data_IF_310074668617
#
_entry.id   IF_310074668617
#
_cell.length_a   1.000
_cell.length_b   1.000
_cell.length_c   1.000
_cell.angle_alpha   90.00
_cell.angle_beta   90.00
_cell.angle_gamma   90.00
#
_symmetry.space_group_name_H-M   'P 1'
#
loop_
_entity.id
_entity.type
_entity.pdbx_description
1 polymer ?
#
# COMPACT_ATOMS: atom_id res chain seq x y z
N UNK A 1 8.42 -6.99 6.96
CA UNK A 1 7.19 -7.57 6.70
C UNK A 1 6.09 -6.76 5.51
N UNK A 2 5.33 -7.06 5.23
CA UNK A 2 4.57 -6.37 4.35
C UNK A 2 3.82 -5.83 5.25
N UNK A 3 2.54 -5.08 4.43
CA UNK A 3 1.11 -4.41 5.29
C UNK A 3 0.07 -4.86 4.16
N UNK A 4 -1.03 -4.95 4.56
CA UNK A 4 -2.73 -4.68 3.50
C UNK A 4 -3.28 -3.65 3.68
N UNK A 5 -4.63 -3.91 3.57
CA UNK A 5 -5.76 -2.07 3.64
C UNK A 5 -5.59 -2.24 5.00
N UNK A 6 -6.19 -3.19 5.50
CA UNK A 6 -6.65 -3.23 6.92
C UNK A 6 -5.55 -2.14 7.94
N UNK A 7 -3.95 -2.14 7.13
CA UNK A 7 -2.70 -1.38 8.53
C UNK A 7 -3.25 -0.02 8.13
N UNK A 8 -4.09 0.68 7.28
CA UNK A 8 -4.49 1.77 7.23
C UNK A 8 -5.16 2.18 8.63
N UNK A 9 -6.11 1.17 9.05
CA UNK A 9 -6.82 1.50 10.55
C UNK A 9 -5.97 1.91 11.92
N UNK A 10 -4.58 0.76 11.29
CA UNK A 10 -3.44 1.10 12.43
C UNK A 10 -2.06 1.55 12.41
N UNK A 11 -2.45 2.70 11.21
CA UNK A 11 -1.97 4.18 11.55
C UNK A 11 -1.86 4.82 12.32
N UNK A 12 -0.68 5.62 13.38
CA UNK A 12 -0.27 6.03 14.40
C UNK A 12 -1.63 7.17 14.55
N UNK A 13 -2.41 8.07 13.28
CA UNK A 13 -3.10 8.88 13.58
C UNK A 13 -4.52 8.72 13.91
N UNK A 14 -5.00 7.00 13.78
CA UNK A 14 -5.86 6.76 14.16
C UNK A 14 -6.00 6.64 15.62
N UNK A 15 -7.38 7.48 16.41
CA UNK A 15 -7.79 7.07 17.58
C UNK A 15 -7.97 6.08 18.40
N UNK A 16 -8.20 4.82 17.80
CA UNK A 16 -8.06 3.09 18.09
C UNK A 16 -6.67 2.38 17.61
N UNK A 17 -5.30 3.16 17.04
CA UNK A 17 -4.47 2.41 16.56
C UNK A 17 -3.96 1.51 17.23
N UNK A 18 -3.77 1.79 18.98
CA UNK A 18 -3.43 0.81 19.69
C UNK A 18 -4.14 -0.57 19.64
N UNK A 19 -5.60 -0.52 19.65
CA UNK A 19 -7.12 -1.33 19.58
C UNK A 19 -6.62 -2.18 18.30
N UNK A 20 -6.63 -1.63 17.05
CA UNK A 20 -6.34 -2.00 15.50
C UNK A 20 -5.05 -2.38 15.61
N UNK A 21 -4.00 -2.69 16.25
CA UNK A 21 -2.87 -3.13 16.44
C UNK A 21 -2.73 -4.44 17.16
N UNK A 22 -3.62 -4.83 17.96
CA UNK A 22 -3.98 -6.38 18.20
C UNK A 22 -4.63 -7.34 17.46
N UNK A 23 -5.37 -6.63 16.33
CA UNK A 23 -5.49 -7.44 15.55
C UNK A 23 -4.83 -7.84 14.22
N UNK A 24 -4.40 -9.02 14.28
CA UNK A 24 -3.48 -9.75 13.52
C UNK A 24 -3.67 -9.34 11.94
N UNK A 25 -2.70 -8.91 10.68
CA UNK A 25 -2.92 -8.84 9.77
C UNK A 25 -3.98 -9.79 8.95
N UNK A 26 -4.10 -11.20 9.44
CA UNK A 26 -4.93 -12.21 9.53
C UNK A 26 -6.02 -11.93 10.28
N UNK A 27 -6.19 -11.63 11.12
CA UNK A 27 -7.59 -11.31 11.93
C UNK A 27 -8.50 -10.73 11.46
N UNK A 28 -9.74 -11.06 11.00
CA UNK A 28 -11.33 -10.14 10.92
C UNK A 28 -11.08 -9.20 11.84
N UNK A 29 -11.21 -8.18 12.11
CA UNK A 29 -11.74 -7.24 12.69
C UNK A 29 -13.16 -7.52 13.66
N UNK A 30 -12.42 -7.76 15.33
CA UNK A 30 -13.55 -8.79 16.20
C UNK A 30 -15.09 -8.09 15.71
N UNK A 31 -16.24 -8.63 15.33
CA UNK A 31 -17.25 -8.43 15.13
C UNK A 31 -18.40 -8.09 16.91
N UNK A 32 -17.43 -7.97 17.59
CA UNK A 32 -17.59 -7.71 18.78
C UNK A 32 -18.10 -5.97 19.14
N UNK A 33 -19.34 -6.01 19.72
CA UNK A 33 -19.87 -4.59 20.56
C UNK A 33 -19.84 -3.59 19.32
N UNK A 34 -21.12 -3.02 18.24
CA UNK A 34 -21.32 -1.81 18.09
C UNK A 34 -20.58 -0.69 18.73
N UNK A 35 -19.42 -0.20 18.33
CA UNK A 35 -18.84 0.60 18.62
C UNK A 35 -19.54 1.42 18.84
N UNK A 36 -19.42 2.87 19.76
CA UNK A 36 -20.46 3.76 20.24
C UNK A 36 -20.41 4.79 18.65
N UNK A 37 -21.25 5.13 18.50
CA UNK A 37 -21.57 5.69 17.62
C UNK A 37 -20.62 7.09 17.63
N UNK A 38 -20.44 7.95 19.02
CA UNK A 38 -19.84 9.18 19.10
C UNK A 38 -18.35 8.58 19.02
N UNK A 39 -17.86 7.39 19.08
CA UNK A 39 -16.38 6.87 18.83
C UNK A 39 -16.39 6.66 17.51
N UNK A 40 -17.26 6.11 16.64
CA UNK A 40 -17.08 6.10 15.37
C UNK A 40 -17.26 7.46 14.65
N UNK A 41 -17.71 8.34 15.03
CA UNK A 41 -18.06 9.85 14.23
C UNK A 41 -16.19 10.36 14.45
N UNK A 42 -15.92 10.07 15.54
CA UNK A 42 -14.44 10.85 16.20
C UNK A 42 -14.11 10.39 14.93
N UNK A 43 -13.12 9.06 15.23
CA UNK A 43 -12.61 8.08 13.85
C UNK A 43 -12.48 8.83 12.51
N UNK A 44 -14.19 8.85 12.07
CA UNK A 44 -13.99 9.32 10.68
C UNK A 44 -14.01 10.70 10.70
N UNK A 45 -13.95 11.71 11.41
CA UNK A 45 -13.37 12.69 11.99
C UNK A 45 -12.24 13.17 11.90
N UNK A 46 -11.40 12.49 12.50
CA UNK A 46 -10.00 12.48 12.46
C UNK A 46 -9.32 11.62 11.41
N UNK A 47 -9.75 10.75 10.52
CA UNK A 47 -9.55 10.67 9.22
C UNK A 47 -9.78 11.35 8.25
N UNK A 48 -10.97 12.12 8.51
CA UNK A 48 -11.08 13.37 7.45
C UNK A 48 -10.13 14.79 7.85
N UNK A 49 -9.17 14.88 8.63
CA UNK A 49 -8.54 15.41 8.50
C UNK A 49 -7.24 15.43 7.94
N UNK A 50 -6.78 14.17 8.01
CA UNK A 50 -5.76 13.39 7.01
C UNK A 50 -6.21 13.32 5.44
N UNK A 51 -7.05 13.20 5.03
CA UNK A 51 -7.84 12.99 3.97
C UNK A 51 -8.47 14.28 3.10
N UNK A 52 -8.78 15.47 3.91
CA UNK A 52 -9.32 16.47 2.99
C UNK A 52 -8.03 17.17 2.23
N UNK A 53 -9.59 17.54 1.26
CA UNK A 53 -8.30 18.57 0.27
C UNK A 53 -7.34 19.41 0.93
N UNK A 54 -5.89 20.18 0.10
CA UNK A 54 -5.55 21.06 0.44
C UNK A 54 -4.76 20.91 1.92
N UNK A 55 -4.58 19.21 2.36
CA UNK A 55 -3.58 19.10 3.37
C UNK A 55 -1.87 19.21 2.75
N UNK A 56 -1.15 19.38 3.92
CA UNK A 56 0.06 20.10 3.10
C UNK A 56 1.01 18.85 3.40
N UNK A 57 0.68 17.97 4.03
CA UNK A 57 1.66 16.77 4.06
C UNK A 57 2.02 16.22 2.64
N UNK A 58 0.74 16.02 1.85
CA UNK A 58 0.60 15.49 0.58
C UNK A 58 1.41 16.13 -0.49
N UNK A 59 2.26 17.35 -0.01
CA UNK A 59 2.83 18.45 -1.19
C UNK A 59 4.22 18.34 -0.49
N UNK A 60 4.71 17.63 0.79
CA UNK A 60 5.95 16.98 1.00
C UNK A 60 6.58 15.78 0.03
N UNK A 61 8.08 16.62 0.09
CA UNK A 61 8.57 15.11 -0.92
C UNK A 61 9.18 14.24 -0.31
N UNK A 62 8.92 12.84 -0.60
CA UNK A 62 8.95 11.33 0.23
C UNK A 62 10.51 11.79 0.90
N UNK A 63 11.39 12.55 0.29
CA UNK A 63 13.04 12.21 0.30
C UNK A 63 13.50 13.37 0.04
N UNK A 64 14.52 13.57 0.49
CA UNK A 64 15.61 14.80 0.03
C UNK A 64 17.02 14.15 0.27
N UNK A 65 17.70 14.43 -1.39
CA UNK A 65 17.32 14.79 -2.64
C UNK A 65 15.89 14.25 -2.69
N UNK A 66 15.42 14.75 -3.96
CA UNK A 66 13.85 14.15 -4.31
C UNK A 66 14.26 13.19 -5.47
N UNK A 67 13.54 11.76 -4.97
CA UNK A 67 13.81 10.73 -5.90
C UNK A 67 13.76 11.69 -7.33
N UNK A 68 13.95 10.95 -8.07
CA UNK A 68 13.21 10.82 -9.52
C UNK A 68 12.55 10.29 -10.07
N UNK A 69 12.23 9.42 -9.79
CA UNK A 69 11.20 7.90 -10.18
C UNK A 69 11.01 7.74 -8.71
N UNK A 70 9.91 6.55 -8.69
CA UNK A 70 9.61 5.60 -7.92
C UNK A 70 9.44 4.05 -8.65
N UNK A 71 10.03 3.15 -8.01
CA UNK A 71 9.92 2.23 -8.73
C UNK A 71 8.59 1.18 -7.95
N UNK A 72 8.27 1.02 -9.44
CA UNK A 72 7.10 -0.55 -8.57
C UNK A 72 6.96 -1.38 -9.06
N UNK A 73 6.68 -2.20 -7.94
CA UNK A 73 7.18 -3.94 -8.37
C UNK A 73 6.55 -4.80 -7.49
N UNK A 74 5.82 -5.50 -8.64
CA UNK A 74 4.34 -6.37 -8.41
C UNK A 74 4.95 -7.88 -8.72
N UNK A 75 4.79 -8.79 -7.20
CA UNK A 75 5.31 -9.87 -7.08
C UNK A 75 3.51 -10.80 -7.77
N UNK A 76 3.58 -11.21 -8.48
CA UNK A 76 2.04 -12.63 -8.83
C UNK A 76 3.13 -13.62 -8.29
N UNK A 77 2.06 -14.27 -7.27
CA UNK A 77 1.67 -15.76 -6.86
C UNK A 77 1.01 -16.87 -7.76
N UNK A 78 -0.41 -16.28 -7.34
CA UNK A 78 -1.91 -16.42 -7.65
C UNK A 78 -2.37 -17.33 -8.89
N UNK A 79 -1.40 -17.03 -9.97
CA UNK A 79 -1.57 -17.26 -10.98
C UNK A 79 -1.01 -18.56 -11.79
N UNK A 80 -0.48 -19.49 -10.79
CA UNK A 80 -0.32 -20.67 -11.02
C UNK A 80 1.35 -20.61 -11.86
N UNK A 81 1.78 -19.31 -11.38
CA UNK A 81 3.23 -18.73 -11.98
C UNK A 81 3.75 -17.85 -10.96
N UNK A 82 5.16 -18.00 -10.58
CA UNK A 82 5.71 -17.14 -9.86
C UNK A 82 6.53 -15.67 -10.94
N UNK A 83 5.73 -14.82 -11.12
CA UNK A 83 5.60 -13.48 -12.02
C UNK A 83 6.29 -12.16 -11.24
N UNK A 84 6.83 -11.47 -11.80
CA UNK A 84 7.69 -10.50 -11.19
C UNK A 84 7.42 -9.32 -12.55
N UNK A 85 6.30 -8.00 -12.19
CA UNK A 85 6.07 -7.60 -12.82
C UNK A 85 6.80 -5.95 -12.55
N UNK A 86 7.17 -4.91 -12.83
CA UNK A 86 7.94 -3.83 -12.83
C UNK A 86 7.58 -2.27 -13.56
N UNK A 87 7.55 -1.54 -12.90
CA UNK A 87 7.65 0.21 -13.95
C UNK A 87 8.44 1.14 -13.15
N UNK A 88 8.76 1.96 -13.42
CA UNK A 88 9.88 2.98 -12.79
C UNK A 88 8.51 4.06 -13.35
N UNK A 89 7.89 4.70 -12.38
CA UNK A 89 7.12 6.15 -12.52
C UNK A 89 7.40 7.19 -11.91
N UNK A 90 7.68 8.36 -13.10
CA UNK A 90 7.67 9.75 -13.30
C UNK A 90 6.56 10.85 -11.92
N UNK A 91 7.27 11.26 -10.84
CA UNK A 91 6.15 11.88 -10.33
C UNK A 91 5.83 13.38 -11.17
N UNK A 92 5.10 14.04 -10.66
CA UNK A 92 4.11 14.99 -11.54
C UNK A 92 4.79 16.13 -12.04
N UNK A 93 5.96 15.99 -10.50
CA UNK A 93 6.46 17.44 -10.19
C UNK A 93 7.46 17.66 -9.55
N UNK A 94 9.08 17.50 -10.46
CA UNK A 94 10.30 17.58 -10.34
C UNK A 94 10.81 16.49 -8.54
N UNK A 95 10.00 15.65 -8.45
CA UNK A 95 10.32 14.90 -7.30
C UNK A 95 9.04 14.33 -7.01
N UNK A 96 8.80 13.18 -6.62
CA UNK A 96 8.17 12.23 -5.74
C UNK A 96 7.37 12.43 -4.67
N UNK A 97 6.48 13.03 -4.23
CA UNK A 97 5.35 13.74 -2.65
C UNK A 97 4.85 12.45 -2.11
N UNK A 98 4.49 12.87 -1.13
CA UNK A 98 3.80 12.03 -0.52
C UNK A 98 2.70 11.93 -0.78
N UNK A 99 2.25 12.78 -1.07
CA UNK A 99 0.28 12.37 -1.75
C UNK A 99 0.46 11.39 -2.95
N UNK A 100 1.44 11.73 -3.37
CA UNK A 100 1.53 10.46 -5.03
C UNK A 100 2.11 9.13 -4.64
N UNK A 101 2.71 9.43 -3.68
CA UNK A 101 3.20 7.31 -2.95
C UNK A 101 1.33 7.15 -2.06
N UNK A 102 1.35 8.04 -1.37
CA UNK A 102 -0.56 7.58 -0.69
C UNK A 102 -1.18 7.08 -1.54
N UNK A 103 -1.53 7.93 -3.05
CA UNK A 103 -2.66 7.61 -3.61
C UNK A 103 -2.40 6.32 -4.41
N UNK A 104 -1.24 6.06 -4.62
CA UNK A 104 -0.75 4.57 -5.10
C UNK A 104 -0.42 3.55 -4.25
N UNK A 105 -0.32 3.71 -2.95
CA UNK A 105 -0.57 2.76 -2.04
C UNK A 105 -2.14 2.23 -1.58
N UNK A 106 -2.58 3.24 -1.35
CA UNK A 106 -4.23 3.33 -0.72
C UNK A 106 -5.35 2.71 -2.10
N UNK A 107 -4.71 3.34 -3.13
CA UNK A 107 -5.47 2.33 -5.05
C UNK A 107 -5.34 1.08 -4.53
N UNK A 108 -3.74 0.64 -4.85
CA UNK A 108 -3.32 -0.72 -5.23
C UNK A 108 -4.02 -2.07 -3.74
N UNK A 109 -3.80 -0.98 -2.76
CA UNK A 109 -3.92 -2.26 -1.41
C UNK A 109 -5.77 -2.42 -1.27
N UNK A 110 -6.76 -1.26 -1.93
CA UNK A 110 -8.26 -1.46 -2.25
C UNK A 110 -8.58 -2.18 -3.48
N UNK A 111 -7.93 -1.72 -4.96
CA UNK A 111 -8.41 -2.09 -5.88
C UNK A 111 -7.80 -3.33 -6.53
N UNK A 112 -8.12 -4.54 -5.89
CA UNK A 112 -7.46 -5.46 -6.40
C UNK A 112 -8.46 -7.09 -6.66
N UNK A 113 -7.87 -7.77 -7.92
CA UNK A 113 -8.84 -8.95 -7.82
C UNK A 113 -8.49 -10.00 -7.08
N UNK A 114 -7.69 -9.71 -6.52
CA UNK A 114 -7.09 -11.52 -5.45
C UNK A 114 -8.16 -10.75 -3.84
N UNK A 115 -8.08 -11.92 -2.86
CA UNK A 115 -8.67 -11.47 -1.64
C UNK A 115 -7.78 -10.55 -0.97
N UNK A 116 -6.42 -10.84 -1.34
CA UNK A 116 -5.50 -9.76 0.06
C UNK A 116 -4.40 -8.99 -1.77
N UNK A 117 -3.78 -8.35 -1.02
CA UNK A 117 -2.52 -7.61 -1.47
C UNK A 117 -2.21 -6.73 -0.38
N UNK A 118 -0.46 -7.55 -0.78
CA UNK A 118 0.49 -7.07 0.38
C UNK A 118 1.37 -6.01 -0.36
N UNK A 119 1.61 -5.09 0.59
CA UNK A 119 2.59 -4.11 0.23
C UNK A 119 3.03 -3.41 1.17
N UNK A 120 4.56 -3.33 0.74
CA UNK A 120 5.67 -2.17 1.13
C UNK A 120 6.15 -1.10 0.55
N UNK A 121 6.44 -0.58 1.29
CA UNK A 121 7.20 0.77 1.14
C UNK A 121 8.62 0.81 1.37
N UNK A 122 9.82 0.79 0.59
CA UNK A 122 11.13 0.69 0.74
C UNK A 122 11.84 1.74 0.49
N UNK A 123 12.71 2.27 1.73
CA UNK A 123 13.67 3.32 1.14
C UNK A 123 14.86 2.70 1.24
N UNK A 124 15.67 3.62 0.61
CA UNK A 124 17.53 3.35 0.18
C UNK A 124 17.94 3.05 1.65
N UNK A 125 18.45 2.18 2.11
CA UNK A 125 19.42 1.74 3.57
C UNK A 125 18.72 1.19 4.42
N UNK A 126 17.27 0.44 4.02
CA UNK A 126 16.62 -0.47 5.03
C UNK A 126 17.01 -2.05 4.85
N UNK A 127 17.36 -2.79 5.91
CA UNK A 127 17.73 -4.20 5.47
C UNK A 127 16.54 -4.88 5.41
N UNK A 128 16.12 -5.28 3.98
CA UNK A 128 15.57 -6.29 3.63
C UNK A 128 15.16 -7.42 3.49
N UNK A 129 14.16 -8.44 4.13
CA UNK A 129 13.85 -9.85 3.12
C UNK A 129 12.73 -10.16 2.36
N UNK A 130 13.77 -10.37 1.38
CA UNK A 130 13.31 -10.99 0.42
C UNK A 130 12.96 -12.72 0.23
N UNK A 131 11.48 -13.10 -0.13
CA UNK A 131 11.02 -14.72 -0.50
C UNK A 131 12.15 -15.50 -1.24
N UNK A 132 12.62 -14.42 -2.16
CA UNK A 132 13.50 -14.80 -3.56
C UNK A 132 14.53 -14.07 -3.71
N UNK A 133 15.53 -14.92 -4.57
CA UNK A 133 17.03 -14.29 -4.53
C UNK A 133 16.79 -13.56 -6.44
N UNK A 134 16.10 -13.79 -6.92
CA UNK A 134 15.17 -13.26 -7.93
C UNK A 134 14.62 -11.85 -8.06
N UNK A 135 13.89 -12.10 -6.71
CA UNK A 135 12.95 -10.86 -6.16
C UNK A 135 14.37 -9.77 -5.78
N UNK A 136 14.69 -10.26 -5.13
CA UNK A 136 16.00 -9.56 -4.10
C UNK A 136 16.89 -8.72 -5.66
N UNK A 137 17.24 -9.30 -6.05
CA UNK A 137 18.11 -8.63 -7.52
C UNK A 137 17.47 -7.63 -7.98
N UNK A 138 16.11 -8.18 -8.61
CA UNK A 138 15.07 -6.99 -9.46
C UNK A 138 15.23 -5.58 -8.76
N UNK A 139 14.73 -5.87 -7.09
CA UNK A 139 14.51 -4.65 -6.55
C UNK A 139 15.75 -3.84 -6.47
N UNK A 140 17.31 -4.93 -5.85
CA UNK A 140 18.46 -3.94 -5.92
C UNK A 140 18.38 -3.45 -7.15
N UNK A 141 17.79 -3.78 -8.44
CA UNK A 141 18.26 -2.88 -9.71
C UNK A 141 17.86 -1.78 -9.65
N UNK A 142 16.31 -2.12 -9.24
CA UNK A 142 15.55 -0.87 -9.22
C UNK A 142 15.94 0.29 -8.01
N UNK A 143 16.44 -0.27 -6.80
CA UNK A 143 17.14 0.86 -5.73
C UNK A 143 18.39 1.38 -6.20
N UNK A 144 18.66 0.95 -7.36
CA UNK A 144 19.93 1.76 -7.88
C UNK A 144 19.82 2.86 -9.07
N UNK A 145 18.37 2.96 -9.44
CA UNK A 145 17.71 3.88 -10.06
C UNK A 145 17.15 4.79 -9.65
N UNK A 146 16.69 4.50 -8.00
CA UNK A 146 15.50 5.54 -7.42
C UNK A 146 15.92 5.12 -5.93
N UNK A 147 15.86 5.72 -5.29
CA UNK A 147 15.83 5.58 -3.66
C UNK A 147 14.71 5.43 -2.98
N UNK A 148 13.31 5.04 -3.33
CA UNK A 148 11.86 4.65 -3.10
C UNK A 148 11.55 3.48 -4.22
N UNK A 149 11.39 2.25 -3.54
CA UNK A 149 10.74 1.18 -4.63
C UNK A 149 8.86 0.73 -3.29
N UNK A 150 8.25 1.14 -4.05
CA UNK A 150 6.99 0.47 -3.85
C UNK A 150 6.62 -1.17 -4.19
N UNK A 151 6.61 -2.30 -3.34
CA UNK A 151 6.51 -3.91 -3.37
C UNK A 151 4.89 -4.15 -3.17
N UNK A 152 4.10 -4.50 -3.82
CA UNK A 152 2.64 -5.24 -3.68
C UNK A 152 2.97 -6.79 -4.21
N UNK A 153 2.37 -7.37 -3.36
CA UNK A 153 2.84 -9.06 -3.35
C UNK A 153 1.32 -9.56 -3.58
N UNK A 154 0.48 -10.00 -4.53
CA UNK A 154 -0.18 -10.82 -4.69
C UNK A 154 -0.29 -12.39 -4.21
N UNK A 155 -0.64 -12.90 -2.80
CA UNK A 155 -0.50 -14.03 -2.31
C UNK A 155 -1.74 -14.81 -2.52
N UNK A 156 -1.37 -16.09 -2.70
CA UNK A 156 -2.85 -17.18 -2.64
C UNK A 156 -3.03 -17.20 -1.46
N UNK A 157 -4.06 -16.98 -0.66
CA UNK A 157 -4.62 -16.94 0.48
C UNK A 157 -5.68 -17.71 0.07
N UNK A 158 -5.57 -18.75 -0.76
CA UNK A 158 -6.28 -19.99 -0.66
C UNK A 158 -8.02 -20.40 -0.46
N UNK A 159 -8.51 -19.15 -0.95
CA UNK A 159 -9.79 -18.51 0.56
C UNK A 159 -9.94 -19.08 2.04
N UNK A 160 -8.95 -18.90 2.72
CA UNK A 160 -8.72 -19.10 3.62
C UNK A 160 -9.09 -17.62 5.08
N UNK A 161 -9.09 -16.78 4.07
CA UNK A 161 -9.11 -15.03 4.23
C UNK A 161 -10.45 -14.40 3.75
N UNK A 162 -11.50 -13.90 4.03
CA UNK A 162 -12.61 -12.75 3.32
C UNK A 162 -11.53 -12.00 2.70
N UNK A 163 -12.01 -11.42 1.15
CA UNK A 163 -11.36 -10.11 0.45
C UNK A 163 -11.13 -9.20 1.68
N UNK A 164 -10.11 -8.67 1.30
CA UNK A 164 -9.32 -7.36 1.82
C UNK A 164 -9.36 -6.56 0.77
N UNK A 165 -9.84 -4.98 0.71
CA UNK A 165 -10.75 -4.58 1.92
C UNK A 165 -11.92 -5.47 1.94
N UNK A 166 -12.28 -5.63 3.03
CA UNK A 166 -14.20 -6.20 3.27
C UNK A 166 -15.28 -5.75 2.55
N UNK A 167 -14.92 -4.22 2.45
CA UNK A 167 -16.39 -3.26 1.67
C UNK A 167 -14.99 -1.94 1.08
N UNK A 168 -14.52 -2.25 -0.17
CA UNK A 168 -14.31 -1.38 -0.98
C UNK A 168 -14.45 0.12 -0.82
N UNK A 169 -15.74 0.33 -1.25
CA UNK A 169 -16.49 1.37 -0.86
C UNK A 169 -16.62 2.13 0.50
N UNK A 170 -16.47 1.64 1.85
CA UNK A 170 -16.09 2.17 2.91
C UNK A 170 -14.67 2.54 3.00
N UNK A 171 -14.08 1.81 2.54
CA UNK A 171 -12.34 1.83 2.48
C UNK A 171 -12.13 2.91 2.17
N UNK A 172 -12.37 2.97 1.00
CA UNK A 172 -12.20 4.19 -0.25
C UNK A 172 -13.15 5.66 0.64
N UNK A 173 -14.11 5.39 1.06
CA UNK A 173 -14.98 6.55 1.64
C UNK A 173 -14.09 6.98 3.24
N UNK A 174 -13.47 6.46 4.15
CA UNK A 174 -12.07 6.34 5.11
C UNK A 174 -11.08 6.98 4.76
N UNK A 175 -10.31 5.97 3.53
CA UNK A 175 -8.81 6.48 3.18
C UNK A 175 -8.98 7.49 1.32
N UNK A 176 -9.59 7.45 0.78
CA UNK A 176 -9.17 7.87 -0.29
C UNK A 176 -9.11 9.13 0.00
N UNK A 177 -8.26 10.25 -0.43
CA UNK A 177 -8.02 11.69 -0.57
C UNK A 177 -8.86 12.30 -1.56
N UNK A 178 -9.48 13.46 -0.90
CA UNK A 178 -10.70 14.19 -1.77
C UNK A 178 -9.26 14.80 -3.51
N UNK A 179 -8.31 14.72 -3.25
CA UNK A 179 -7.70 15.24 -3.58
C UNK A 179 -7.25 14.20 -4.88
N UNK A 180 -7.53 12.27 -4.67
CA UNK A 180 -6.80 11.65 -5.19
C UNK A 180 -6.74 12.17 -6.45
N UNK A 181 -5.82 11.40 -7.24
CA UNK A 181 -5.03 11.24 -8.53
C UNK A 181 -5.02 9.85 -8.61
N UNK A 182 -5.82 8.99 -9.70
CA UNK A 182 -5.13 7.63 -9.98
C UNK A 182 -4.01 7.87 -10.69
N UNK A 183 -3.13 7.32 -10.74
CA UNK A 183 -1.86 6.78 -11.40
C UNK A 183 -1.71 5.51 -12.22
N UNK A 184 -2.24 6.00 -13.51
CA UNK A 184 -1.59 4.62 -14.18
C UNK A 184 -0.80 3.88 -14.03
N UNK A 185 -0.25 2.96 -13.77
CA UNK A 185 0.87 2.25 -13.81
C UNK A 185 1.26 1.30 -14.97
N UNK A 186 1.93 1.70 -15.95
CA UNK A 186 2.19 0.71 -16.90
C UNK A 186 3.58 -0.17 -16.76
N UNK A 187 3.33 -1.40 -16.33
CA UNK A 187 3.99 -2.59 -15.66
C UNK A 187 4.79 -3.28 -17.02
N UNK A 188 5.82 -3.52 -16.94
CA UNK A 188 6.41 -4.80 -17.98
C UNK A 188 6.71 -6.08 -17.05
N UNK A 189 6.28 -6.93 -17.34
CA UNK A 189 6.77 -8.86 -16.74
C UNK A 189 8.32 -9.16 -17.26
N UNK A 190 9.34 -8.76 -16.00
CA UNK A 190 10.83 -8.83 -16.12
C UNK A 190 11.17 -10.45 -15.38
N UNK A 191 9.93 -11.21 -15.17
CA UNK A 191 10.53 -12.38 -14.38
C UNK A 191 9.16 -13.20 -14.38
N UNK A 192 8.84 -14.34 -15.15
CA UNK A 192 7.79 -15.24 -15.21
C UNK A 192 8.57 -16.58 -15.08
N UNK A 193 8.21 -17.89 -14.16
CA UNK A 193 7.85 -18.98 -14.27
C UNK A 193 6.82 -19.80 -13.67
N UNK A 194 6.94 -21.10 -14.00
CA UNK A 194 5.61 -21.78 -13.92
C UNK A 194 5.68 -22.41 -12.00
N UNK A 195 4.97 -22.09 -11.01
CA UNK A 195 4.94 -22.72 -10.04
C UNK A 195 5.19 -24.25 -9.77
#
# INVERSE_FOLDING_TARGET
MGHRANYFYKLPWSPRAAEYAKIDDWDELPDEEEPDPELVAEEKATRRCFTRSGVSWRRMLVSQPPPPLLGYFLLDLHSGWNQISTAMVEPSCGGLHMGELYDIVQYHSGHHKSNSMWFRVTRRGLRLRFMFDIQKDIHQEMMNKTNVVVEFRHIADYGMYAGEPKDLDAFDADFRCDDFRHINVDTEIVFKVPF
#
